data_IF_773431873747
#
_entry.id   IF_773431873747
#
_cell.length_a   1.000
_cell.length_b   1.000
_cell.length_c   1.000
_cell.angle_alpha   90.00
_cell.angle_beta   90.00
_cell.angle_gamma   90.00
#
_symmetry.space_group_name_H-M   'P 1'
#
loop_
_entity.id
_entity.type
_entity.pdbx_description
1 polymer ?
#
# COMPACT_ATOMS: atom_id res chain seq x y z
N UNK A 1 11.89 -26.66 50.10
CA UNK A 1 11.55 -26.61 48.40
C UNK A 1 10.56 -25.66 47.96
N UNK A 2 9.77 -25.30 49.29
CA UNK A 2 8.47 -24.10 49.13
C UNK A 2 9.07 -22.64 49.04
N UNK A 3 9.82 -22.30 49.26
CA UNK A 3 10.33 -21.24 48.52
C UNK A 3 10.15 -20.80 47.17
N UNK A 4 11.54 -22.22 46.23
CA UNK A 4 10.53 -22.39 44.80
C UNK A 4 9.39 -22.13 44.22
N UNK A 5 8.22 -23.25 44.92
CA UNK A 5 7.22 -22.91 44.63
C UNK A 5 6.57 -21.55 44.64
N UNK A 6 7.06 -21.05 45.98
CA UNK A 6 6.31 -19.33 46.10
C UNK A 6 6.32 -18.65 44.97
N UNK A 7 7.91 -18.50 44.56
CA UNK A 7 8.34 -17.76 43.86
C UNK A 7 7.90 -17.96 42.30
N UNK A 8 7.61 -19.13 41.83
CA UNK A 8 6.89 -19.26 40.58
C UNK A 8 5.37 -19.13 40.49
N UNK A 9 4.48 -19.21 41.85
CA UNK A 9 3.20 -18.78 41.80
C UNK A 9 3.44 -17.02 41.83
N UNK A 10 4.21 -16.48 42.38
CA UNK A 10 4.12 -15.19 42.36
C UNK A 10 4.31 -14.40 40.74
N UNK A 11 4.85 -15.25 40.40
CA UNK A 11 5.35 -14.20 38.70
C UNK A 11 4.36 -14.62 38.02
N UNK A 12 3.58 -16.60 37.87
CA UNK A 12 2.39 -16.41 36.81
C UNK A 12 1.05 -15.39 37.25
N UNK A 13 1.32 -14.66 38.52
CA UNK A 13 0.02 -13.65 39.29
C UNK A 13 0.58 -12.67 37.97
N UNK A 14 1.70 -12.05 38.81
CA UNK A 14 2.51 -11.28 37.44
C UNK A 14 2.25 -11.14 35.63
N UNK A 15 2.31 -11.59 35.54
CA UNK A 15 2.23 -12.26 33.99
C UNK A 15 0.75 -12.34 33.85
N UNK A 16 -0.39 -12.52 34.57
CA UNK A 16 -1.68 -12.59 34.47
C UNK A 16 -2.41 -11.12 34.62
N UNK A 17 -1.71 -10.57 35.31
CA UNK A 17 -2.17 -9.45 35.58
C UNK A 17 -1.50 -8.25 34.10
N UNK A 18 -0.23 -8.56 34.01
CA UNK A 18 -0.25 -7.68 32.70
C UNK A 18 -0.50 -7.89 31.37
N UNK A 19 -0.74 -9.49 31.28
CA UNK A 19 -1.62 -9.91 29.62
C UNK A 19 -2.94 -9.68 29.83
N UNK A 20 -3.51 -9.54 30.92
CA UNK A 20 -4.91 -8.71 31.37
C UNK A 20 -5.51 -7.44 31.23
N UNK A 21 -4.38 -7.07 31.82
CA UNK A 21 -4.57 -5.12 32.03
C UNK A 21 -4.60 -3.96 30.55
N UNK A 22 -3.93 -4.91 29.65
CA UNK A 22 -3.68 -4.19 28.70
C UNK A 22 -5.20 -4.31 27.58
N UNK A 23 -6.05 -5.46 27.92
CA UNK A 23 -7.01 -5.64 26.87
C UNK A 23 -7.91 -4.77 27.41
N UNK A 24 -8.15 -4.31 28.76
CA UNK A 24 -9.71 -3.76 28.97
C UNK A 24 -9.66 -2.26 28.45
N UNK A 25 -8.96 -1.60 28.39
CA UNK A 25 -8.92 -0.10 28.13
C UNK A 25 -9.28 0.13 26.77
N UNK A 26 -9.03 -0.57 25.68
CA UNK A 26 -9.45 -0.57 24.79
C UNK A 26 -10.62 -0.99 24.11
N UNK A 27 -11.30 -1.79 24.59
CA UNK A 27 -12.56 -2.79 24.87
C UNK A 27 -13.77 -1.65 24.93
N UNK A 28 -13.41 -0.88 26.06
CA UNK A 28 -14.52 -0.08 26.74
C UNK A 28 -14.99 1.35 25.99
N UNK A 29 -14.31 1.86 25.12
CA UNK A 29 -14.73 3.28 24.58
C UNK A 29 -15.50 2.55 22.71
N UNK A 30 -14.75 1.68 22.38
CA UNK A 30 -15.42 1.11 21.56
C UNK A 30 -17.01 0.23 21.37
N UNK A 31 -16.96 -0.46 22.90
CA UNK A 31 -18.36 -1.04 23.10
C UNK A 31 -19.16 0.39 23.61
N UNK A 32 -19.03 1.26 23.98
CA UNK A 32 -19.89 2.18 24.71
C UNK A 32 -20.36 2.80 23.19
N UNK A 33 -20.14 2.97 22.55
CA UNK A 33 -19.78 4.07 21.19
C UNK A 33 -21.61 2.91 20.00
N UNK A 34 -21.16 1.55 20.16
CA UNK A 34 -22.30 0.63 19.24
C UNK A 34 -23.13 0.38 20.48
N UNK A 35 -23.21 0.43 21.64
CA UNK A 35 -24.62 0.30 22.60
C UNK A 35 -24.90 1.62 22.85
N UNK A 36 -24.73 2.84 22.43
CA UNK A 36 -25.50 3.83 21.97
C UNK A 36 -26.00 3.92 20.78
N UNK A 37 -25.73 3.60 19.75
CA UNK A 37 -26.18 3.38 18.33
C UNK A 37 -27.21 2.66 18.03
N UNK A 38 -27.10 1.52 19.27
CA UNK A 38 -28.23 0.53 19.06
C UNK A 38 -29.37 0.69 19.73
N UNK A 39 -29.07 1.94 20.88
CA UNK A 39 -30.32 2.20 21.58
C UNK A 39 -30.81 3.38 20.27
N UNK A 40 -30.60 4.12 19.98
CA UNK A 40 -31.36 4.75 19.06
C UNK A 40 -32.02 4.21 17.82
N UNK A 41 -31.08 3.03 17.24
CA UNK A 41 -31.62 1.91 16.29
C UNK A 41 -33.03 1.48 16.85
N UNK A 42 -33.26 1.08 18.48
CA UNK A 42 -34.03 0.43 18.92
C UNK A 42 -35.34 1.51 18.93
N UNK A 43 -35.11 2.81 19.42
CA UNK A 43 -36.19 3.62 19.06
C UNK A 43 -36.60 3.75 18.30
N UNK A 44 -35.85 4.09 16.54
CA UNK A 44 -36.01 4.39 15.62
C UNK A 44 -37.53 3.03 15.20
N UNK A 45 -37.07 2.09 15.32
CA UNK A 45 -37.88 1.01 15.40
C UNK A 45 -39.55 0.98 16.17
N UNK A 46 -39.16 1.09 17.02
CA UNK A 46 -40.48 1.37 18.45
C UNK A 46 -41.05 2.64 17.68
N UNK A 47 -40.57 3.51 17.15
CA UNK A 47 -41.27 4.79 16.60
C UNK A 47 -41.96 4.52 14.84
N UNK A 48 -41.26 3.36 14.35
CA UNK A 48 -42.15 2.86 13.31
C UNK A 48 -41.30 3.94 12.24
N UNK A 49 -40.26 4.14 12.10
CA UNK A 49 -39.87 5.18 11.39
C UNK A 49 -39.00 4.19 10.47
N UNK A 50 -38.49 3.49 10.99
CA UNK A 50 -37.73 2.01 9.83
C UNK A 50 -38.32 0.81 10.11
N UNK A 51 -37.99 -0.12 8.84
CA UNK A 51 -38.67 -1.78 8.94
C UNK A 51 -38.25 -2.84 9.47
N UNK A 52 -38.33 -3.62 10.00
CA UNK A 52 -37.89 -4.63 10.64
C UNK A 52 -36.45 -4.96 9.68
N UNK A 53 -36.89 -5.45 8.18
CA UNK A 53 -36.04 -5.24 7.17
C UNK A 53 -34.51 -4.69 7.67
N UNK A 54 -34.83 -3.18 7.48
CA UNK A 54 -34.00 -2.25 7.40
C UNK A 54 -33.10 -2.69 9.39
N UNK A 55 -34.34 -2.30 10.11
CA UNK A 55 -33.63 -2.65 11.45
C UNK A 55 -32.34 -3.94 11.83
N UNK A 56 -32.87 -5.24 10.73
CA UNK A 56 -32.01 -6.36 10.91
C UNK A 56 -30.97 -6.15 9.86
N UNK A 57 -30.81 -5.64 9.30
CA UNK A 57 -29.62 -5.37 8.25
C UNK A 57 -28.93 -3.70 9.06
N UNK A 58 -29.38 -2.99 9.42
CA UNK A 58 -28.33 -2.07 10.34
C UNK A 58 -27.90 -2.41 11.71
N UNK A 59 -28.44 -2.81 12.72
CA UNK A 59 -28.06 -4.22 13.71
C UNK A 59 -26.83 -4.82 13.52
N UNK A 60 -26.92 -5.90 12.33
CA UNK A 60 -26.34 -6.84 11.67
C UNK A 60 -24.87 -5.64 11.14
N UNK A 61 -24.59 -4.88 10.65
CA UNK A 61 -23.24 -3.76 10.43
C UNK A 61 -23.03 -3.17 11.89
N UNK A 62 -24.06 -3.03 12.95
CA UNK A 62 -23.27 -2.48 14.03
C UNK A 62 -22.55 -3.41 15.03
N UNK A 63 -23.24 -4.76 15.03
CA UNK A 63 -22.51 -5.77 15.97
C UNK A 63 -21.85 -6.55 15.15
N UNK A 64 -21.76 -6.27 13.28
CA UNK A 64 -20.48 -7.37 13.01
C UNK A 64 -20.25 -6.24 11.86
N UNK A 65 -19.14 -4.93 11.89
CA UNK A 65 -18.99 -4.31 10.48
C UNK A 65 -18.12 -5.02 9.68
N UNK A 66 -17.67 -6.14 10.24
CA UNK A 66 -16.64 -6.94 9.22
C UNK A 66 -17.61 -7.59 8.40
N UNK A 67 -18.73 -7.87 8.00
CA UNK A 67 -19.76 -8.98 7.79
C UNK A 67 -20.06 -8.62 5.98
N UNK A 68 -19.95 -7.52 5.44
CA UNK A 68 -19.74 -6.80 3.86
C UNK A 68 -18.26 -7.47 3.62
N UNK A 69 -16.67 -7.51 4.60
CA UNK A 69 -15.92 -8.28 3.68
C UNK A 69 -16.07 -9.62 3.50
N UNK A 70 -16.61 -10.47 3.76
CA UNK A 70 -16.84 -11.77 4.49
C UNK A 70 -16.57 -12.79 2.91
N UNK A 71 -17.82 -12.61 1.85
CA UNK A 71 -17.64 -13.41 0.77
C UNK A 71 -16.22 -13.29 0.26
N UNK A 72 -15.44 -12.61 -0.26
CA UNK A 72 -13.84 -12.18 -0.88
C UNK A 72 -12.56 -13.11 -0.15
N UNK A 73 -13.09 -12.68 1.45
CA UNK A 73 -12.15 -12.89 2.19
C UNK A 73 -11.88 -14.32 2.90
N UNK A 74 -13.76 -14.95 2.76
CA UNK A 74 -13.76 -16.31 2.41
C UNK A 74 -13.10 -17.24 1.68
N UNK A 75 -13.85 -16.77 0.69
CA UNK A 75 -13.38 -17.44 -0.93
C UNK A 75 -11.46 -17.64 -0.96
N UNK A 76 -11.18 -15.97 -0.61
CA UNK A 76 -9.41 -16.54 -0.83
C UNK A 76 -8.61 -17.47 0.89
N UNK A 77 -10.09 -17.26 1.90
CA UNK A 77 -8.94 -17.80 3.19
C UNK A 77 -9.50 -19.50 2.70
N UNK A 78 -10.65 -19.72 1.99
CA UNK A 78 -10.95 -21.11 1.45
C UNK A 78 -9.93 -21.62 0.44
N UNK A 79 -9.44 -20.84 -0.60
CA UNK A 79 -8.49 -20.78 -1.66
C UNK A 79 -7.02 -21.38 -0.96
N UNK A 80 -6.65 -20.07 0.00
CA UNK A 80 -5.49 -20.60 0.79
C UNK A 80 -5.40 -21.80 1.23
N UNK A 81 -6.45 -22.39 1.86
CA UNK A 81 -6.56 -23.28 3.26
C UNK A 81 -6.49 -25.01 1.93
N UNK A 82 -6.98 -24.43 0.92
CA UNK A 82 -6.86 -25.58 -0.13
C UNK A 82 -5.44 -25.89 -0.88
N UNK A 83 -4.86 -24.55 -0.90
CA UNK A 83 -3.87 -24.48 -1.87
C UNK A 83 -2.24 -25.16 -0.46
N UNK A 84 -2.85 -24.59 0.75
CA UNK A 84 -1.87 -25.28 1.79
C UNK A 84 -2.06 -26.89 2.17
N UNK A 85 -3.26 -27.45 1.60
CA UNK A 85 -3.80 -28.88 1.90
C UNK A 85 -3.04 -29.46 1.11
N UNK A 86 -3.41 -29.15 0.06
CA UNK A 86 -2.94 -30.15 -1.20
C UNK A 86 -0.93 -29.74 -1.16
N UNK A 87 -0.12 -28.65 -0.97
CA UNK A 87 1.42 -28.65 -0.75
C UNK A 87 1.67 -29.35 0.19
N UNK A 88 0.69 -29.60 1.40
CA UNK A 88 0.67 -30.57 2.52
C UNK A 88 0.57 -31.86 2.14
N UNK A 89 -0.04 -32.21 0.95
CA UNK A 89 -0.49 -33.86 0.69
C UNK A 89 0.89 -34.28 -0.67
N UNK A 90 1.35 -33.48 -1.04
CA UNK A 90 2.34 -33.34 -2.02
C UNK A 90 3.53 -34.34 -1.95
N UNK A 91 4.38 -35.24 -2.78
CA UNK A 91 5.52 -35.32 -2.25
C UNK A 91 6.54 -34.31 -2.05
N UNK A 92 7.65 -34.30 -1.74
CA UNK A 92 8.61 -33.46 -1.67
C UNK A 92 9.44 -32.99 -2.98
N UNK A 93 9.16 -33.94 -4.24
CA UNK A 93 9.40 -33.80 -5.59
C UNK A 93 8.61 -32.91 -6.14
N UNK A 94 7.44 -33.09 -5.68
CA UNK A 94 5.80 -32.38 -6.77
C UNK A 94 6.10 -30.87 -6.20
N UNK A 95 6.28 -30.78 -4.66
CA UNK A 95 6.62 -29.70 -4.27
C UNK A 95 7.71 -28.31 -4.92
N UNK A 96 8.78 -29.10 -5.47
CA UNK A 96 9.71 -28.06 -5.92
C UNK A 96 9.38 -27.92 -7.57
N UNK A 97 8.42 -28.89 -7.95
CA UNK A 97 8.20 -28.74 -9.19
C UNK A 97 6.96 -27.73 -9.06
N UNK A 98 6.17 -27.61 -8.05
CA UNK A 98 4.96 -26.44 -8.65
C UNK A 98 6.02 -25.64 -8.05
N UNK A 99 6.79 -24.82 -7.34
CA UNK A 99 7.12 -23.87 -6.76
C UNK A 99 8.45 -23.59 -8.15
N UNK A 100 8.77 -24.19 -8.62
CA UNK A 100 9.72 -23.97 -9.77
C UNK A 100 8.73 -23.14 -11.10
N UNK A 101 7.81 -23.84 -10.97
CA UNK A 101 6.54 -23.32 -12.45
C UNK A 101 5.98 -21.76 -11.75
N UNK A 102 5.51 -21.89 -10.94
CA UNK A 102 4.91 -20.67 -9.74
C UNK A 102 6.49 -19.22 -10.04
N UNK A 103 7.49 -20.05 -9.73
CA UNK A 103 8.72 -18.80 -10.62
C UNK A 103 8.95 -18.47 -11.79
N UNK A 104 8.70 -19.43 -12.36
CA UNK A 104 8.79 -19.21 -14.34
C UNK A 104 8.10 -18.63 -14.36
N UNK A 105 6.07 -18.57 -14.21
CA UNK A 105 5.10 -17.56 -14.63
C UNK A 105 5.53 -16.15 -14.25
N UNK A 106 6.00 -16.08 -12.91
CA UNK A 106 6.25 -14.91 -12.09
C UNK A 106 7.49 -14.36 -12.73
N UNK A 107 8.63 -14.87 -13.20
CA UNK A 107 9.68 -14.22 -13.93
C UNK A 107 8.80 -13.88 -15.61
N UNK A 108 8.14 -14.50 -15.95
CA UNK A 108 7.31 -14.24 -17.37
C UNK A 108 6.34 -13.45 -17.29
N UNK A 109 5.55 -13.02 -16.07
CA UNK A 109 4.73 -11.76 -16.42
C UNK A 109 5.52 -10.77 -16.06
N UNK A 110 6.72 -11.20 -15.09
CA UNK A 110 7.84 -9.87 -14.63
C UNK A 110 8.36 -9.37 -16.53
N UNK A 111 8.83 -10.18 -17.14
CA UNK A 111 9.35 -9.66 -18.40
C UNK A 111 8.07 -9.22 -19.41
N UNK A 112 7.00 -9.45 -19.34
CA UNK A 112 5.80 -9.29 -20.55
C UNK A 112 5.29 -7.96 -19.81
N UNK A 113 5.47 -7.48 -18.34
CA UNK A 113 5.28 -5.96 -17.71
C UNK A 113 6.06 -5.13 -18.06
N UNK A 114 7.85 -5.67 -18.78
CA UNK A 114 8.61 -4.67 -18.67
C UNK A 114 8.19 -4.38 -19.86
N UNK A 115 8.58 -5.53 -20.94
CA UNK A 115 8.28 -4.89 -22.25
C UNK A 115 6.98 -4.34 -22.77
N UNK A 116 5.69 -4.14 -21.83
CA UNK A 116 4.96 -3.35 -22.70
C UNK A 116 5.41 -2.10 -21.80
N UNK A 117 6.20 -2.04 -20.97
CA UNK A 117 6.55 -0.49 -20.42
C UNK A 117 7.47 -0.08 -21.12
N UNK A 118 8.13 -0.26 -21.97
CA UNK A 118 9.07 -0.33 -22.85
C UNK A 118 8.30 0.26 -24.14
N UNK A 119 7.37 -0.09 -24.78
CA UNK A 119 6.95 -0.19 -25.38
C UNK A 119 6.18 1.15 -25.50
N UNK A 120 5.33 1.51 -24.23
CA UNK A 120 4.62 2.49 -23.62
C UNK A 120 5.82 4.08 -23.91
N UNK A 121 6.99 3.67 -23.12
CA UNK A 121 8.05 4.78 -22.90
C UNK A 121 8.22 5.09 -24.82
N UNK A 122 8.25 3.88 -25.29
CA UNK A 122 8.68 4.20 -26.91
C UNK A 122 7.87 5.27 -27.05
N UNK A 123 6.49 4.76 -27.33
CA UNK A 123 5.32 5.59 -27.76
C UNK A 123 5.13 6.72 -27.43
N UNK A 124 5.68 7.37 -25.96
CA UNK A 124 5.59 8.16 -25.04
C UNK A 124 6.22 9.06 -25.91
N UNK A 125 7.57 9.26 -26.15
CA UNK A 125 9.01 9.36 -26.54
C UNK A 125 8.73 9.87 -28.28
N UNK A 126 7.56 9.13 -28.96
CA UNK A 126 7.73 9.40 -30.20
C UNK A 126 6.82 10.56 -30.34
N UNK A 127 5.51 10.24 -29.39
CA UNK A 127 4.48 11.83 -29.09
C UNK A 127 5.05 12.96 -28.73
N UNK A 128 5.85 13.10 -28.39
CA UNK A 128 6.72 14.08 -27.74
C UNK A 128 7.57 14.56 -28.71
N UNK A 129 7.92 13.83 -29.38
CA UNK A 129 8.89 14.18 -30.72
C UNK A 129 8.14 14.82 -32.09
N UNK A 130 7.24 14.50 -31.97
CA UNK A 130 5.71 15.13 -33.10
C UNK A 130 5.28 16.49 -32.32
N UNK A 131 4.70 16.24 -31.22
CA UNK A 131 4.78 17.26 -30.67
C UNK A 131 4.61 17.18 -29.14
N UNK A 132 5.72 18.50 -28.87
CA UNK A 132 6.38 18.91 -27.36
C UNK A 132 5.97 19.34 -26.30
N UNK A 133 4.63 19.99 -26.52
CA UNK A 133 3.51 20.67 -25.42
C UNK A 133 2.52 20.15 -25.46
N UNK A 134 2.16 18.84 -25.97
CA UNK A 134 1.04 18.05 -25.82
C UNK A 134 0.40 17.81 -24.64
N UNK A 135 -0.18 17.16 -23.65
CA UNK A 135 -0.43 16.73 -22.24
C UNK A 135 0.08 15.58 -22.19
N UNK A 136 0.33 14.72 -23.27
CA UNK A 136 0.73 12.94 -23.00
C UNK A 136 2.37 13.32 -23.27
N UNK A 137 3.22 14.15 -23.34
CA UNK A 137 4.38 14.01 -23.04
C UNK A 137 4.74 15.03 -21.43
N UNK A 138 3.85 16.00 -21.10
CA UNK A 138 3.73 16.30 -19.86
C UNK A 138 3.60 15.57 -18.57
N UNK A 139 3.01 14.13 -18.72
CA UNK A 139 2.84 13.19 -17.73
C UNK A 139 3.66 12.51 -17.77
N UNK A 140 4.40 12.45 -16.56
CA UNK A 140 4.93 10.99 -15.84
C UNK A 140 6.20 10.72 -16.23
N UNK A 141 7.04 11.19 -17.28
CA UNK A 141 8.80 10.56 -17.56
C UNK A 141 9.45 11.72 -17.74
N UNK A 142 9.24 12.01 -18.90
CA UNK A 142 10.05 13.60 -19.96
C UNK A 142 10.22 14.51 -19.68
N UNK A 143 9.75 14.73 -18.15
CA UNK A 143 9.48 15.72 -17.27
C UNK A 143 11.12 16.36 -16.72
N UNK A 144 11.32 14.91 -16.23
CA UNK A 144 12.57 15.08 -15.39
C UNK A 144 13.91 14.94 -16.01
N UNK A 145 13.99 13.99 -16.89
CA UNK A 145 15.14 14.12 -18.42
C UNK A 145 15.14 15.62 -19.35
N UNK A 146 13.71 16.22 -19.31
CA UNK A 146 13.97 17.84 -19.50
C UNK A 146 14.65 18.71 -19.13
N UNK A 147 13.69 18.33 -17.45
CA UNK A 147 14.57 18.97 -16.48
C UNK A 147 15.82 19.45 -16.83
N UNK A 148 16.63 18.37 -16.69
CA UNK A 148 18.03 17.64 -16.17
C UNK A 148 18.71 18.34 -17.88
N UNK A 149 18.44 18.35 -18.73
CA UNK A 149 18.75 18.49 -20.07
C UNK A 149 18.53 20.38 -20.03
N UNK A 150 17.47 20.50 -19.66
CA UNK A 150 17.47 22.39 -19.88
C UNK A 150 17.61 23.02 -18.66
N UNK A 151 18.50 22.48 -17.55
CA UNK A 151 19.10 22.97 -16.68
C UNK A 151 21.04 22.72 -16.96
N UNK A 152 20.88 21.62 -17.84
CA UNK A 152 22.66 21.27 -18.10
C UNK A 152 22.80 22.43 -19.56
N UNK A 153 21.67 22.51 -20.53
CA UNK A 153 21.84 24.00 -21.68
C UNK A 153 21.43 25.44 -20.72
N UNK A 154 21.08 25.73 -19.54
CA UNK A 154 21.56 26.91 -19.01
C UNK A 154 22.61 26.99 -18.46
N UNK A 155 23.20 25.98 -17.43
CA UNK A 155 24.70 26.03 -16.90
C UNK A 155 25.34 26.33 -17.98
N UNK A 156 25.53 25.46 -19.17
CA UNK A 156 26.82 25.61 -20.18
C UNK A 156 26.63 27.31 -20.85
N UNK A 157 25.10 28.06 -21.21
CA UNK A 157 24.93 28.94 -21.40
C UNK A 157 25.87 30.00 -20.95
N UNK A 158 25.51 29.68 -19.07
CA UNK A 158 25.82 30.80 -18.43
C UNK A 158 27.39 31.08 -18.21
N UNK A 159 28.23 29.88 -18.55
CA UNK A 159 29.52 29.32 -18.59
C UNK A 159 30.28 30.24 -19.53
N UNK A 160 29.80 29.96 -20.80
CA UNK A 160 30.06 30.79 -22.42
C UNK A 160 29.35 32.29 -21.80
N UNK A 161 28.86 32.82 -21.32
CA UNK A 161 28.64 33.91 -21.49
C UNK A 161 29.73 34.58 -19.83
N UNK A 162 29.67 34.07 -18.51
CA UNK A 162 30.80 34.82 -18.13
C UNK A 162 32.43 34.22 -18.31
N UNK A 163 32.47 33.76 -19.56
CA UNK A 163 34.16 33.70 -20.23
C UNK A 163 34.00 34.54 -21.32
N UNK A 164 32.39 34.49 -22.01
CA UNK A 164 32.85 36.46 -22.91
C UNK A 164 33.10 37.68 -22.44
N UNK A 165 32.66 37.48 -21.15
CA UNK A 165 32.28 38.70 -19.92
C UNK A 165 34.02 39.17 -19.52
N UNK A 166 34.25 38.29 -19.25
CA UNK A 166 35.80 38.22 -18.94
C UNK A 166 36.97 38.63 -19.68
N UNK A 167 36.85 38.15 -21.38
CA UNK A 167 37.63 38.23 -22.90
C UNK A 167 36.96 39.13 -22.86
N UNK A 168 36.25 39.96 -23.02
CA UNK A 168 35.61 41.54 -22.95
C UNK A 168 36.47 42.19 -21.77
N UNK A 169 36.41 42.32 -20.55
CA UNK A 169 37.15 42.71 -19.76
C UNK A 169 38.46 43.03 -19.74
N UNK A 170 38.93 41.76 -20.39
CA UNK A 170 40.69 41.43 -20.80
C UNK A 170 41.05 42.52 -22.03
N UNK A 171 40.27 42.34 -22.86
CA UNK A 171 40.44 43.22 -24.06
C UNK A 171 40.54 45.13 -23.99
N UNK A 172 39.37 44.99 -22.91
CA UNK A 172 39.14 46.63 -22.64
C UNK A 172 40.05 47.10 -21.61
N UNK A 173 40.88 46.16 -21.09
CA UNK A 173 42.03 46.96 -19.94
C UNK A 173 43.16 46.72 -21.22
N UNK A 174 43.41 46.30 -21.85
CA UNK A 174 44.28 46.35 -22.86
C UNK A 174 44.31 47.85 -24.09
N UNK A 175 43.61 48.28 -24.02
CA UNK A 175 43.24 49.24 -24.91
C UNK A 175 43.52 50.55 -23.92
N UNK A 176 43.59 50.61 -22.92
CA UNK A 176 43.54 52.13 -21.99
C UNK A 176 44.81 52.11 -21.51
#
# INVERSE_FOLDING_TARGET
MIKKLLLTLSFIALATIAFSGTTYAAQEGETIVITEELTKLINLYKEGVITEEEFSKAKSILLNPDSNLSKEKKKKKKKKKAVIFKKKKLTAVERRDLEELEKEELKAAKKAERERKLDEEVEIERACEEDPQSKECRSAGGSLKRLLTTIKIRSSATSIKEKKERELEKQASLEE
#
